data_IF_785893170167
#
_entry.id   IF_785893170167
#
_cell.length_a   1.000
_cell.length_b   1.000
_cell.length_c   1.000
_cell.angle_alpha   90.00
_cell.angle_beta   90.00
_cell.angle_gamma   90.00
#
_symmetry.space_group_name_H-M   'P 1'
#
loop_
_entity.id
_entity.type
_entity.pdbx_description
1 polymer ?
#
# COMPACT_ATOMS: atom_id res chain seq x y z
N UNK A 1 -23.76 9.44 -27.96
CA UNK A 1 -24.51 9.48 -26.31
C UNK A 1 -23.57 9.76 -25.49
N UNK A 2 -22.48 10.66 -25.63
CA UNK A 2 -21.66 10.89 -24.49
C UNK A 2 -21.72 12.50 -24.24
N UNK A 3 -22.25 13.24 -25.36
CA UNK A 3 -22.49 14.55 -25.26
C UNK A 3 -23.98 14.70 -24.34
N UNK A 4 -24.81 14.17 -24.28
CA UNK A 4 -25.88 14.06 -23.77
C UNK A 4 -25.79 13.75 -22.25
N UNK A 5 -24.64 13.24 -21.72
CA UNK A 5 -24.39 12.66 -20.21
C UNK A 5 -23.58 13.69 -19.71
N UNK A 6 -23.24 14.92 -20.11
CA UNK A 6 -22.50 15.86 -19.73
C UNK A 6 -23.26 16.98 -19.79
N UNK A 7 -24.21 17.09 -20.53
CA UNK A 7 -25.06 18.40 -20.57
C UNK A 7 -25.99 18.50 -19.54
N UNK A 8 -26.04 17.46 -18.19
CA UNK A 8 -27.48 17.32 -17.60
C UNK A 8 -26.63 18.65 -16.53
N UNK A 9 -27.75 19.08 -15.95
CA UNK A 9 -27.23 20.16 -14.49
C UNK A 9 -27.41 18.90 -13.54
N UNK A 10 -26.47 19.52 -12.40
CA UNK A 10 -26.33 18.61 -11.12
C UNK A 10 -27.44 18.92 -10.26
N UNK A 11 -27.70 18.06 -9.22
CA UNK A 11 -29.18 17.67 -8.59
C UNK A 11 -28.61 18.26 -7.35
N UNK A 12 -29.78 18.96 -6.88
CA UNK A 12 -29.13 19.35 -5.86
C UNK A 12 -29.41 18.23 -4.58
N UNK A 13 -28.35 18.11 -3.30
CA UNK A 13 -27.99 17.45 -2.05
C UNK A 13 -29.28 17.37 -0.92
N UNK A 14 -30.10 18.50 -1.14
CA UNK A 14 -31.15 18.96 -0.52
C UNK A 14 -32.47 18.46 -1.26
N UNK A 15 -32.09 17.73 -2.53
CA UNK A 15 -33.72 17.07 -2.97
C UNK A 15 -34.26 16.22 -1.74
N UNK A 16 -35.94 15.92 -1.67
CA UNK A 16 -36.29 15.27 -0.93
C UNK A 16 -36.26 13.67 -1.61
N UNK A 17 -36.26 12.53 -1.04
CA UNK A 17 -36.15 11.43 -1.68
C UNK A 17 -37.20 10.26 -0.74
N UNK A 18 -37.72 9.81 -1.10
CA UNK A 18 -39.09 9.56 -0.56
C UNK A 18 -40.08 10.09 0.17
N UNK A 19 -40.92 9.11 1.11
CA UNK A 19 -42.51 9.89 2.01
C UNK A 19 -41.64 10.23 3.59
N UNK A 20 -40.56 9.77 3.66
CA UNK A 20 -40.29 10.09 4.71
C UNK A 20 -39.03 11.78 4.74
N UNK A 21 -40.03 13.18 5.41
CA UNK A 21 -39.63 14.64 5.51
C UNK A 21 -38.07 15.06 5.68
N UNK A 22 -37.82 13.87 5.87
CA UNK A 22 -35.87 14.79 6.60
C UNK A 22 -34.86 13.54 6.36
N UNK A 23 -35.28 12.90 4.87
CA UNK A 23 -34.59 11.94 3.97
C UNK A 23 -34.22 12.85 2.75
N UNK A 24 -32.72 13.70 2.70
CA UNK A 24 -32.53 13.92 1.65
C UNK A 24 -31.62 13.16 0.51
N UNK A 25 -31.55 13.34 -0.83
CA UNK A 25 -30.51 12.99 -1.39
C UNK A 25 -29.01 13.07 -1.01
N UNK A 26 -28.60 14.14 -0.43
CA UNK A 26 -27.36 13.82 0.46
C UNK A 26 -26.42 12.63 1.46
N UNK A 27 -27.70 12.45 2.34
CA UNK A 27 -27.57 11.39 3.43
C UNK A 27 -27.20 9.81 2.62
N UNK A 28 -27.46 9.61 1.19
CA UNK A 28 -27.45 8.66 0.36
C UNK A 28 -25.98 8.56 0.17
N UNK A 29 -25.02 9.64 -0.14
CA UNK A 29 -23.74 9.81 -0.72
C UNK A 29 -22.54 9.46 0.45
N UNK A 30 -22.28 8.16 0.39
CA UNK A 30 -21.54 7.97 0.91
C UNK A 30 -19.65 8.38 0.45
N UNK A 31 -18.92 8.61 1.67
CA UNK A 31 -17.93 9.35 1.54
C UNK A 31 -16.81 7.73 1.37
N UNK A 32 -16.63 7.82 -0.12
CA UNK A 32 -15.48 6.92 -0.65
C UNK A 32 -14.30 7.14 -0.56
N UNK A 33 -13.80 8.53 -0.05
CA UNK A 33 -12.29 8.91 0.30
C UNK A 33 -11.92 8.34 1.41
N UNK A 34 -12.44 8.25 2.57
CA UNK A 34 -12.39 8.21 3.82
C UNK A 34 -11.90 6.04 3.66
N UNK A 35 -10.62 5.75 4.38
CA UNK A 35 -10.56 4.91 4.65
C UNK A 35 -10.83 3.85 6.13
N UNK A 36 -11.58 2.58 5.39
CA UNK A 36 -12.76 1.65 6.99
C UNK A 36 -11.48 1.69 7.41
N UNK A 37 -12.23 1.18 8.85
CA UNK A 37 -11.40 1.38 10.46
C UNK A 37 -10.47 -0.32 9.68
N UNK A 38 -11.24 -1.32 9.11
CA UNK A 38 -11.21 -2.46 8.98
C UNK A 38 -9.33 -2.33 8.20
N UNK A 39 -9.72 -1.81 6.87
CA UNK A 39 -8.79 -1.29 5.91
C UNK A 39 -7.42 -1.08 6.80
N UNK A 40 -7.57 0.20 7.70
CA UNK A 40 -6.40 1.17 8.68
C UNK A 40 -5.92 -0.40 9.84
N UNK A 41 -6.96 -1.12 9.96
CA UNK A 41 -6.16 -1.90 11.17
C UNK A 41 -5.19 -3.36 10.14
N UNK A 42 -6.02 -3.71 8.91
CA UNK A 42 -4.86 -5.11 8.11
C UNK A 42 -4.01 -4.44 7.54
N UNK A 43 -3.68 -2.89 7.30
CA UNK A 43 -2.93 -2.13 7.07
C UNK A 43 -1.78 -1.57 7.57
N UNK A 44 -1.99 -1.13 9.56
CA UNK A 44 -0.85 -1.42 10.50
C UNK A 44 -0.35 -2.81 10.71
N UNK A 45 -1.34 -3.34 10.61
CA UNK A 45 -0.93 -5.21 10.72
C UNK A 45 0.24 -5.74 9.96
N UNK A 46 -0.46 -5.49 8.75
CA UNK A 46 0.86 -5.61 7.42
C UNK A 46 2.31 -4.68 7.87
N UNK A 47 1.94 -3.72 8.49
CA UNK A 47 3.11 -3.01 8.62
C UNK A 47 4.26 -3.81 9.31
N UNK A 48 3.18 -4.38 10.42
CA UNK A 48 4.54 -4.84 11.80
C UNK A 48 4.73 -6.38 11.26
N UNK A 49 3.93 -6.63 10.40
CA UNK A 49 4.38 -8.40 9.90
C UNK A 49 5.52 -8.06 8.91
N UNK A 50 5.32 -7.35 8.01
CA UNK A 50 7.01 -6.49 7.39
C UNK A 50 8.02 -6.69 7.69
N UNK A 51 7.72 -5.86 9.10
CA UNK A 51 9.11 -5.37 10.19
C UNK A 51 9.45 -6.70 10.50
N UNK A 52 8.74 -7.50 11.16
CA UNK A 52 9.62 -8.53 11.68
C UNK A 52 9.90 -9.47 10.61
N UNK A 53 9.16 -9.66 9.69
CA UNK A 53 10.27 -10.54 8.77
C UNK A 53 11.30 -9.62 7.64
N UNK A 54 11.10 -8.69 7.70
CA UNK A 54 12.58 -7.93 7.49
C UNK A 54 13.64 -8.61 8.65
N UNK A 55 13.36 -8.24 9.82
CA UNK A 55 14.12 -8.55 11.06
C UNK A 55 14.93 -10.10 11.40
N UNK A 56 14.22 -10.73 10.32
CA UNK A 56 14.86 -11.97 10.13
C UNK A 56 15.58 -12.13 8.89
N UNK A 57 16.63 -11.17 8.34
CA UNK A 57 16.98 -10.70 7.23
C UNK A 57 18.41 -10.46 8.08
N UNK A 58 19.94 -10.72 7.31
CA UNK A 58 20.88 -9.83 7.39
C UNK A 58 21.01 -8.36 7.40
N UNK A 59 21.24 -7.24 8.40
CA UNK A 59 21.03 -6.37 8.55
C UNK A 59 21.42 -4.72 7.30
N UNK A 60 22.24 -5.87 6.43
CA UNK A 60 22.71 -5.24 5.04
C UNK A 60 21.44 -5.66 4.37
N UNK A 61 20.92 -6.85 4.15
CA UNK A 61 19.48 -7.10 3.42
C UNK A 61 18.71 -6.61 3.59
N UNK A 62 17.86 -6.28 4.94
CA UNK A 62 17.03 -5.69 5.91
C UNK A 62 17.38 -4.25 5.46
N UNK A 63 18.49 -3.35 5.64
CA UNK A 63 18.35 -1.97 4.87
C UNK A 63 18.13 -1.56 3.20
N UNK A 64 18.72 -2.79 2.88
CA UNK A 64 19.00 -2.62 1.04
C UNK A 64 16.96 -2.65 0.72
N UNK A 65 16.68 -3.91 1.59
CA UNK A 65 15.30 -3.35 1.30
C UNK A 65 14.14 -2.68 1.37
N UNK A 66 14.20 -1.96 2.66
CA UNK A 66 13.85 -0.78 2.82
C UNK A 66 14.15 0.29 2.59
N UNK A 67 15.17 0.32 2.07
CA UNK A 67 15.50 1.89 0.84
C UNK A 67 15.11 1.45 -0.54
N UNK A 68 14.99 0.07 -0.97
CA UNK A 68 14.35 0.01 -2.03
C UNK A 68 13.03 0.51 -2.10
N UNK A 69 12.34 -0.13 -1.52
CA UNK A 69 10.70 -0.06 -1.15
C UNK A 69 10.06 0.98 -0.30
N UNK A 70 11.13 1.71 0.03
CA UNK A 70 10.38 3.02 1.01
C UNK A 70 9.75 2.88 2.30
N UNK A 71 10.18 1.97 2.99
CA UNK A 71 10.01 1.44 4.25
C UNK A 71 10.28 1.77 5.42
N UNK A 72 9.90 2.88 6.35
CA UNK A 72 10.00 3.24 7.37
C UNK A 72 10.73 4.52 6.83
N UNK A 73 10.83 5.01 5.28
CA UNK A 73 11.15 5.83 4.68
C UNK A 73 10.34 6.67 3.94
N UNK A 74 10.84 8.02 4.00
CA UNK A 74 10.20 9.07 2.91
C UNK A 74 9.78 8.76 1.55
N UNK A 75 10.73 8.30 1.16
CA UNK A 75 10.56 7.86 -0.47
C UNK A 75 11.22 6.33 -0.56
N UNK A 76 11.13 5.68 -1.33
CA UNK A 76 12.13 4.61 -2.42
C UNK A 76 13.33 5.39 -2.67
N UNK A 77 14.12 4.23 -2.81
CA UNK A 77 15.71 4.35 -3.69
C UNK A 77 15.89 3.48 -4.81
N UNK A 78 16.50 4.11 -6.09
CA UNK A 78 16.95 3.64 -6.98
C UNK A 78 18.11 2.61 -6.78
N UNK A 79 18.34 1.46 -7.26
CA UNK A 79 19.37 0.57 -6.99
C UNK A 79 20.87 1.56 -7.16
N UNK A 80 21.13 2.18 -8.12
CA UNK A 80 22.00 3.29 -7.74
C UNK A 80 22.02 4.02 -6.75
N UNK A 81 21.35 4.92 -6.18
CA UNK A 81 21.42 5.63 -4.58
C UNK A 81 21.88 4.58 -3.82
N UNK A 82 21.05 3.73 -3.61
CA UNK A 82 21.49 2.43 -2.45
C UNK A 82 23.07 1.73 -2.53
N UNK A 83 23.24 1.75 -3.70
CA UNK A 83 24.85 1.46 -4.10
C UNK A 83 25.58 2.50 -3.66
N UNK A 84 25.47 3.47 -4.45
CA UNK A 84 26.40 4.79 -3.49
C UNK A 84 26.50 5.04 -2.10
N UNK A 85 25.06 4.31 -1.03
CA UNK A 85 25.27 4.49 0.13
C UNK A 85 26.07 3.52 0.58
N UNK A 86 26.11 2.07 0.16
CA UNK A 86 26.90 0.98 0.44
C UNK A 86 28.48 0.87 -0.27
N UNK A 87 28.42 1.72 -0.65
CA UNK A 87 30.21 2.01 -1.24
C UNK A 87 30.28 0.40 -2.22
N UNK A 88 28.96 0.03 -2.95
CA UNK A 88 28.68 -0.50 -3.74
C UNK A 88 28.29 -0.30 -5.53
N UNK A 89 28.96 -1.16 -6.39
CA UNK A 89 28.07 -1.39 -7.48
C UNK A 89 26.56 -1.89 -7.66
N UNK A 90 25.73 -0.91 -9.10
CA UNK A 90 24.04 -1.02 -8.61
C UNK A 90 23.91 -2.71 -8.95
N UNK A 91 25.17 -3.68 -9.95
CA UNK A 91 24.38 -5.36 -9.30
C UNK A 91 24.85 -5.66 -8.82
N UNK A 92 25.90 -5.15 -7.68
CA UNK A 92 25.48 -6.13 -6.44
C UNK A 92 24.47 -5.75 -5.70
N UNK A 93 23.75 -4.33 -5.35
CA UNK A 93 22.63 -4.25 -4.90
C UNK A 93 21.38 -4.80 -5.68
N UNK A 94 21.55 -5.08 -6.67
CA UNK A 94 20.34 -5.99 -7.28
C UNK A 94 20.46 -7.37 -6.84
N UNK A 95 22.26 -7.96 -6.57
CA UNK A 95 22.15 -9.56 -6.03
C UNK A 95 21.91 -9.72 -5.05
N UNK A 96 21.74 -8.76 -4.20
CA UNK A 96 21.44 -8.62 -2.63
C UNK A 96 20.18 -8.26 -2.41
N UNK A 97 19.41 -7.75 -3.43
CA UNK A 97 18.05 -7.81 -3.53
C UNK A 97 17.15 -9.04 -3.78
N UNK A 98 17.50 -9.39 -5.24
CA UNK A 98 17.43 -10.83 -4.99
C UNK A 98 17.52 -12.14 -4.06
N UNK A 99 18.55 -11.92 -3.50
CA UNK A 99 18.49 -13.10 -2.41
C UNK A 99 17.70 -12.77 -1.56
N UNK A 100 17.41 -11.54 -0.84
CA UNK A 100 16.93 -11.83 0.37
C UNK A 100 15.07 -11.39 -0.12
N UNK A 101 14.74 -11.38 -1.22
CA UNK A 101 13.67 -11.75 -1.54
C UNK A 101 13.29 -13.54 -1.75
N UNK A 102 14.49 -13.80 -2.37
CA UNK A 102 14.38 -15.48 -2.09
C UNK A 102 14.22 -16.21 -0.91
N UNK A 103 15.37 -15.46 0.34
CA UNK A 103 15.39 -16.03 1.46
C UNK A 103 13.66 -15.60 1.88
N UNK A 104 12.92 -14.42 1.25
CA UNK A 104 11.74 -14.10 2.20
C UNK A 104 10.87 -14.98 1.41
N UNK A 105 10.61 -15.46 0.25
CA UNK A 105 9.78 -16.61 -0.31
C UNK A 105 9.73 -18.01 0.19
N UNK A 106 10.82 -18.16 0.99
CA UNK A 106 10.85 -19.59 2.07
C UNK A 106 9.34 -19.68 2.31
N UNK A 107 8.72 -20.80 2.29
CA UNK A 107 7.86 -21.09 3.40
C UNK A 107 7.74 -20.67 4.90
N UNK A 108 8.92 -20.74 5.45
CA UNK A 108 9.09 -20.67 7.25
C UNK A 108 9.11 -19.07 7.12
N UNK A 109 9.04 -17.98 6.13
CA UNK A 109 8.86 -16.66 6.07
C UNK A 109 7.78 -16.07 5.48
N UNK A 110 7.68 -16.27 4.29
CA UNK A 110 6.21 -16.08 3.85
C UNK A 110 5.01 -16.22 4.63
N UNK A 111 5.00 -17.24 4.82
CA UNK A 111 3.78 -17.58 5.67
C UNK A 111 2.94 -16.88 6.54
N UNK A 112 3.44 -15.67 7.09
CA UNK A 112 3.22 -14.77 7.76
C UNK A 112 2.58 -13.61 6.90
N UNK A 113 2.97 -13.48 5.74
CA UNK A 113 2.71 -12.23 4.52
C UNK A 113 2.08 -12.79 3.86
N UNK A 114 1.68 -13.81 3.42
CA UNK A 114 0.80 -14.97 2.91
C UNK A 114 -0.89 -14.52 2.62
N UNK A 115 -0.64 -14.42 4.75
CA UNK A 115 -2.43 -14.28 4.92
C UNK A 115 -2.47 -12.62 4.75
N UNK A 116 -2.07 -11.69 4.26
CA UNK A 116 -2.01 -10.44 3.65
C UNK A 116 -1.96 -10.39 2.01
N UNK A 117 -2.38 -11.81 1.06
CA UNK A 117 -2.40 -11.61 -0.41
C UNK A 117 -3.92 -11.85 -0.15
N UNK A 118 -4.74 -11.27 -0.59
CA UNK A 118 -5.94 -10.95 -1.49
C UNK A 118 -6.28 -12.25 -2.49
N UNK A 119 -6.96 -12.96 -2.75
CA UNK A 119 -6.88 -13.68 -4.00
C UNK A 119 -7.78 -12.74 -5.49
#
# INVERSE_FOLDING_TARGET
RKVLKIAKEPISMETPIGDDEDSHLGDFIEDTTIIQPLDSATGGSLKDATQDVLAGLTQREAKVLRMRFGIDMNTDHTLEEVGKQFDVTRERIRQIEAKALRKLRHPSRSEQLRSFLDE
#
